data_IF_693817254045
#
_entry.id   IF_693817254045
#
_cell.length_a   1.000
_cell.length_b   1.000
_cell.length_c   1.000
_cell.angle_alpha   90.00
_cell.angle_beta   90.00
_cell.angle_gamma   90.00
#
_symmetry.space_group_name_H-M   'P 1'
#
loop_
_entity.id
_entity.type
_entity.pdbx_description
1 polymer ?
#
# COMPACT_ATOMS: atom_id res chain seq x y z
N UNK A 1 3.02 -10.09 -11.90
CA UNK A 1 3.36 -9.77 -10.46
C UNK A 1 4.50 -8.44 -10.89
N UNK A 2 4.24 -7.90 -10.04
CA UNK A 2 4.80 -6.40 -9.65
C UNK A 2 6.79 -6.43 -9.40
N UNK A 3 6.73 -5.94 -10.19
CA UNK A 3 8.43 -6.03 -9.70
C UNK A 3 8.60 -5.16 -7.96
N UNK A 4 8.79 -5.52 -7.01
CA UNK A 4 8.65 -5.26 -5.57
C UNK A 4 9.88 -4.26 -5.54
N UNK A 5 10.75 -4.91 -5.82
CA UNK A 5 12.25 -3.96 -5.92
C UNK A 5 12.55 -2.67 -7.01
N UNK A 6 11.57 -2.75 -7.62
CA UNK A 6 11.51 -1.58 -8.81
C UNK A 6 10.49 -0.82 -8.16
N UNK A 7 9.52 -0.78 -7.04
CA UNK A 7 8.85 0.13 -6.48
C UNK A 7 9.02 0.33 -5.28
N UNK A 8 9.64 -0.50 -4.04
CA UNK A 8 9.78 -0.25 -2.63
C UNK A 8 11.33 0.70 -2.82
N UNK A 9 11.17 2.33 -2.13
CA UNK A 9 12.31 2.61 -1.97
C UNK A 9 13.05 3.10 -0.49
N UNK A 10 14.33 3.75 -0.15
CA UNK A 10 14.61 3.69 0.79
C UNK A 10 13.52 4.40 1.74
N UNK A 11 12.89 4.75 1.46
CA UNK A 11 11.68 5.71 2.59
C UNK A 11 9.95 5.54 1.68
N UNK A 12 9.80 4.84 0.92
CA UNK A 12 8.36 4.49 0.41
C UNK A 12 8.31 3.72 -0.77
N UNK A 13 6.88 3.48 -1.05
CA UNK A 13 6.76 2.71 -2.34
C UNK A 13 6.00 3.63 -3.10
N UNK A 14 6.78 3.74 -4.60
CA UNK A 14 6.25 4.31 -5.34
C UNK A 14 6.50 3.95 -7.07
N UNK A 15 5.62 4.21 -8.08
CA UNK A 15 5.79 3.85 -9.43
C UNK A 15 4.47 4.32 -9.93
N UNK A 16 4.58 4.22 -11.22
CA UNK A 16 3.37 4.69 -12.15
C UNK A 16 1.87 3.96 -11.92
N UNK A 17 1.31 4.22 -11.99
CA UNK A 17 0.26 3.62 -12.30
C UNK A 17 -0.91 4.19 -14.19
N UNK A 18 -1.22 2.29 -13.97
CA UNK A 18 -1.61 1.42 -13.90
C UNK A 18 -0.01 0.51 -14.01
N UNK A 19 1.08 0.94 -14.29
CA UNK A 19 1.70 -0.05 -14.65
C UNK A 19 2.88 -0.83 -13.75
N UNK A 20 3.35 -0.04 -13.20
CA UNK A 20 4.29 -0.52 -11.82
C UNK A 20 3.27 -0.62 -10.38
N UNK A 21 2.23 -0.05 -10.16
CA UNK A 21 2.03 0.10 -8.87
C UNK A 21 -0.33 -0.17 -9.41
N UNK A 22 -0.85 -0.85 -9.09
CA UNK A 22 -2.15 -1.19 -9.45
C UNK A 22 -2.85 -1.59 -8.38
N UNK A 23 -4.45 -1.76 -7.91
CA UNK A 23 -5.09 -2.37 -7.19
C UNK A 23 -4.56 -3.53 -6.27
N UNK A 24 -3.92 -4.75 -7.03
CA UNK A 24 -4.05 -5.70 -6.69
C UNK A 24 -2.64 -5.67 -5.65
N UNK A 25 -1.72 -5.26 -6.85
CA UNK A 25 -0.45 -5.04 -5.85
C UNK A 25 -0.72 -4.16 -4.32
N UNK A 26 -1.46 -2.92 -4.08
CA UNK A 26 -1.60 -2.02 -3.51
C UNK A 26 -3.15 -3.33 -1.84
N UNK A 27 -3.31 -3.99 -2.47
CA UNK A 27 -4.24 -5.39 -1.68
C UNK A 27 -3.22 -5.70 -1.00
N UNK A 28 -2.22 -6.50 -1.99
CA UNK A 28 -1.00 -7.20 -1.48
C UNK A 28 -0.04 -6.06 0.34
N UNK A 29 0.13 -4.93 -0.55
CA UNK A 29 0.91 -4.27 0.60
C UNK A 29 -0.11 -4.19 1.91
N UNK A 30 -1.08 -3.86 1.10
CA UNK A 30 -1.69 -3.24 2.80
C UNK A 30 -2.28 -4.70 3.84
N UNK A 31 -2.19 -6.01 3.06
CA UNK A 31 -2.62 -6.87 3.83
C UNK A 31 -0.99 -7.11 4.48
N UNK A 32 -0.36 -6.72 3.79
CA UNK A 32 1.21 -7.19 4.65
C UNK A 32 1.38 -6.46 5.95
N UNK A 33 1.41 -4.81 5.47
CA UNK A 33 1.20 -3.72 6.20
C UNK A 33 0.49 -4.30 7.66
N UNK A 34 -0.91 -4.56 7.35
CA UNK A 34 -1.77 -5.05 8.40
C UNK A 34 -0.78 -6.29 9.62
N UNK A 35 -0.28 -7.09 8.98
CA UNK A 35 0.39 -8.06 9.73
C UNK A 35 1.10 -7.52 10.58
N UNK A 36 2.47 -6.94 9.73
CA UNK A 36 3.61 -6.29 10.41
C UNK A 36 2.87 -5.46 11.57
N UNK A 37 2.07 -4.83 11.69
CA UNK A 37 1.50 -3.89 12.53
C UNK A 37 0.79 -4.56 13.83
N UNK A 38 0.01 -5.65 13.27
CA UNK A 38 -0.32 -6.60 14.65
C UNK A 38 1.23 -7.62 15.37
N UNK A 39 2.33 -7.57 14.39
CA UNK A 39 3.30 -8.64 15.15
C UNK A 39 3.90 -7.65 15.87
N UNK A 40 4.23 -6.54 15.32
CA UNK A 40 5.45 -5.32 15.88
C UNK A 40 4.85 -4.47 16.81
N UNK A 41 3.25 -3.79 16.23
CA UNK A 41 3.11 -2.73 17.05
C UNK A 41 2.40 -3.05 18.01
N UNK A 42 1.78 -4.25 18.14
CA UNK A 42 0.77 -4.64 19.52
C UNK A 42 -0.17 -4.68 19.38
N UNK A 43 -1.08 -4.74 19.91
CA UNK A 43 -2.71 -3.67 20.22
C UNK A 43 -2.67 -2.51 19.24
N UNK A 44 -3.13 -2.61 17.94
CA UNK A 44 -3.22 -1.63 16.81
C UNK A 44 -4.67 -1.72 16.62
N UNK A 45 -5.78 -1.11 17.29
CA UNK A 45 -6.94 -1.24 17.32
C UNK A 45 -7.51 -0.33 15.52
N UNK A 46 -6.42 0.45 15.18
CA UNK A 46 -6.74 1.38 13.62
C UNK A 46 -6.06 1.71 13.26
N UNK A 47 -5.83 1.63 12.12
CA UNK A 47 -4.81 2.33 11.01
C UNK A 47 -5.49 3.70 10.30
N UNK A 48 -4.69 4.56 10.47
CA UNK A 48 -5.29 5.65 9.69
C UNK A 48 -4.83 6.00 8.01
N UNK A 49 -5.98 5.58 6.95
CA UNK A 49 -5.27 5.95 5.73
C UNK A 49 -5.48 7.18 5.24
N UNK A 50 -4.97 7.50 4.15
CA UNK A 50 -5.23 9.17 3.55
C UNK A 50 -4.59 9.06 2.32
N UNK A 51 -4.94 9.77 1.21
CA UNK A 51 -4.90 9.95 -0.29
C UNK A 51 -4.65 11.17 -0.75
N UNK A 52 -4.52 11.25 -1.71
CA UNK A 52 -3.78 12.83 -2.35
C UNK A 52 -4.93 13.16 -3.14
N UNK A 53 -5.08 14.00 -4.31
CA UNK A 53 -6.28 14.38 -5.24
C UNK A 53 -6.25 13.66 -6.44
N UNK A 54 -5.47 12.62 -6.28
CA UNK A 54 -4.96 11.75 -8.18
C UNK A 54 -6.56 10.78 -7.87
N UNK A 55 -6.19 10.95 -9.10
CA UNK A 55 -7.28 9.90 -9.41
C UNK A 55 -7.62 8.59 -9.29
N UNK A 56 -6.26 7.80 -9.62
CA UNK A 56 -6.07 6.23 -8.85
C UNK A 56 -6.05 6.23 -7.51
N UNK A 57 -5.81 7.48 -6.83
CA UNK A 57 -5.80 7.15 -5.20
C UNK A 57 -7.23 6.88 -4.70
N UNK A 58 -8.31 7.60 -5.08
CA UNK A 58 -9.44 6.17 -4.90
C UNK A 58 -9.60 5.01 -4.77
N UNK A 59 -8.60 4.25 -5.63
CA UNK A 59 -9.19 2.72 -6.09
C UNK A 59 -7.79 1.99 -5.23
N UNK A 60 -6.82 3.03 -5.03
CA UNK A 60 -5.63 2.06 -4.46
C UNK A 60 -6.24 2.53 -2.99
N UNK A 61 -6.73 3.66 -2.48
CA UNK A 61 -7.01 3.26 -0.79
C UNK A 61 -7.58 2.49 -0.77
N UNK A 62 -9.04 1.95 -1.18
CA UNK A 62 -10.05 1.52 -1.19
C UNK A 62 -9.49 -0.35 -1.37
N UNK A 63 -8.18 -0.28 -2.50
CA UNK A 63 -7.86 -1.50 -2.13
C UNK A 63 -6.40 -2.02 -1.11
N UNK A 64 -5.88 -1.14 -0.81
CA UNK A 64 -5.02 -0.75 0.66
C UNK A 64 -5.92 -1.50 1.66
N UNK A 65 -7.13 -0.99 2.32
CA UNK A 65 -7.84 -0.92 3.19
C UNK A 65 -8.43 -2.56 3.26
#
# INVERSE_FOLDING_TARGET
MSDLDAIFKAYDVRGTYPDQIDAEGCRAIGAAFARFALDEGGAVPAVLVARDMRPSGVELAEAFS
#
